data_IF_033842471782
#
_entry.id   IF_033842471782
#
_cell.length_a   1.000
_cell.length_b   1.000
_cell.length_c   1.000
_cell.angle_alpha   90.00
_cell.angle_beta   90.00
_cell.angle_gamma   90.00
#
_symmetry.space_group_name_H-M   'P 1'
#
loop_
_entity.id
_entity.type
_entity.pdbx_description
1 polymer ?
#
# COMPACT_ATOMS: atom_id res chain seq x y z
N UNK A 1 -10.87 -9.01 12.62
CA UNK A 1 -10.31 -8.18 11.86
C UNK A 1 -10.22 -8.48 10.49
N UNK A 2 -10.74 -7.52 9.55
CA UNK A 2 -10.65 -7.74 8.08
C UNK A 2 -9.93 -6.76 7.37
N UNK A 3 -8.59 -8.12 6.27
CA UNK A 3 -7.98 -7.66 5.46
C UNK A 3 -9.03 -7.03 4.06
N UNK A 4 -8.47 -5.55 3.82
CA UNK A 4 -9.14 -5.74 2.27
C UNK A 4 -8.04 -5.56 1.27
N UNK A 5 -6.96 -5.39 1.71
CA UNK A 5 -5.31 -4.92 0.54
C UNK A 5 -4.78 -6.04 1.31
N UNK A 6 -3.88 -7.27 0.60
CA UNK A 6 -2.61 -7.49 1.09
C UNK A 6 -1.91 -7.77 -0.25
N UNK A 7 -1.25 -7.33 -0.03
CA UNK A 7 -0.08 -7.63 -1.66
C UNK A 7 1.05 -8.67 -1.97
N UNK A 8 1.24 -9.02 -0.58
CA UNK A 8 2.10 -10.11 0.18
C UNK A 8 1.90 -11.36 -0.53
N UNK A 9 3.18 -12.27 -1.33
CA UNK A 9 2.40 -13.43 -1.84
C UNK A 9 3.16 -14.56 -0.86
N UNK A 10 2.01 -15.60 -0.79
CA UNK A 10 2.98 -16.83 0.09
C UNK A 10 4.46 -16.98 -0.05
N UNK A 11 4.88 -17.30 -1.38
CA UNK A 11 6.11 -17.88 -1.20
C UNK A 11 7.63 -16.11 -1.22
N UNK A 12 6.66 -15.03 -1.15
CA UNK A 12 7.55 -14.07 -1.13
C UNK A 12 7.98 -14.32 0.73
N UNK A 13 7.04 -14.12 1.69
CA UNK A 13 6.66 -14.50 3.14
C UNK A 13 7.47 -16.07 3.15
N UNK A 14 6.93 -16.84 3.08
CA UNK A 14 8.34 -18.18 3.07
C UNK A 14 9.12 -17.64 2.97
N UNK A 15 9.74 -17.18 1.49
CA UNK A 15 11.39 -16.85 1.21
C UNK A 15 11.86 -16.15 2.63
N UNK A 16 11.26 -14.84 2.37
CA UNK A 16 11.91 -14.07 3.91
C UNK A 16 11.44 -14.15 5.27
N UNK A 17 10.42 -15.22 5.89
CA UNK A 17 10.86 -15.71 6.99
C UNK A 17 12.07 -16.97 7.22
N UNK A 18 12.06 -17.48 6.13
CA UNK A 18 13.11 -18.72 6.36
C UNK A 18 14.83 -17.82 6.38
N UNK A 19 14.49 -16.56 5.90
CA UNK A 19 16.20 -16.14 5.71
C UNK A 19 16.47 -15.30 7.17
N UNK A 20 15.12 -14.14 7.45
CA UNK A 20 14.67 -13.95 8.42
C UNK A 20 15.42 -15.00 10.05
N UNK A 21 14.51 -16.16 9.69
CA UNK A 21 15.08 -17.03 11.17
C UNK A 21 16.46 -17.53 11.05
N UNK A 22 16.77 -17.63 9.76
CA UNK A 22 18.82 -17.53 9.57
C UNK A 22 19.48 -16.74 9.93
N UNK A 23 18.86 -15.47 10.44
CA UNK A 23 19.99 -14.59 10.31
C UNK A 23 20.35 -14.12 8.74
N UNK A 24 20.05 -14.23 7.65
CA UNK A 24 20.68 -14.29 6.42
C UNK A 24 19.97 -13.18 5.65
N UNK A 25 19.19 -11.91 5.97
CA UNK A 25 18.78 -11.32 5.49
C UNK A 25 19.46 -10.08 4.78
N UNK A 26 19.66 -10.11 3.54
CA UNK A 26 20.41 -9.16 3.15
C UNK A 26 19.77 -8.17 1.94
N UNK A 27 20.08 -7.39 1.60
CA UNK A 27 19.28 -5.96 0.76
C UNK A 27 19.07 -6.39 -0.36
N UNK A 28 19.38 -7.60 -1.29
CA UNK A 28 19.07 -7.83 -2.62
C UNK A 28 18.04 -8.40 -2.00
N UNK A 29 18.11 -9.64 -1.53
CA UNK A 29 16.60 -10.28 -0.94
C UNK A 29 15.30 -8.93 -0.88
N UNK A 30 15.68 -8.00 0.20
CA UNK A 30 14.78 -6.94 0.51
C UNK A 30 14.32 -6.34 -0.58
N UNK A 31 15.15 -6.16 -1.50
CA UNK A 31 14.89 -5.47 -3.05
C UNK A 31 14.13 -6.07 -3.66
N UNK A 32 14.14 -7.34 -3.57
CA UNK A 32 13.36 -8.17 -4.81
C UNK A 32 12.02 -8.40 -3.98
N UNK A 33 11.53 -8.04 -2.64
CA UNK A 33 10.20 -8.39 -2.02
C UNK A 33 9.39 -7.29 -3.13
N UNK A 34 8.18 -7.11 -2.95
CA UNK A 34 7.50 -6.28 -2.61
C UNK A 34 5.74 -6.50 -3.15
N UNK A 35 5.15 -7.85 -3.70
CA UNK A 35 4.00 -7.92 -4.19
C UNK A 35 3.91 -7.35 -5.01
N UNK A 36 3.07 -7.69 -6.26
CA UNK A 36 2.99 -7.43 -8.09
C UNK A 36 1.91 -6.15 -8.35
N UNK A 37 0.81 -6.16 -7.02
CA UNK A 37 -0.02 -4.73 -7.29
C UNK A 37 -0.07 -3.70 -6.84
N UNK A 38 1.34 -3.20 -6.08
CA UNK A 38 1.48 -1.73 -5.88
C UNK A 38 3.16 -2.21 -4.96
N UNK A 39 4.23 -2.48 -5.70
CA UNK A 39 5.47 -3.19 -5.46
C UNK A 39 6.12 -1.86 -4.88
N UNK A 40 6.01 -1.94 -3.86
CA UNK A 40 6.53 -1.20 -2.34
C UNK A 40 6.03 -0.13 -2.03
N UNK A 41 4.49 -0.26 -1.85
CA UNK A 41 3.66 0.14 -1.24
C UNK A 41 4.19 1.38 -0.33
N UNK A 42 4.15 2.50 -0.39
CA UNK A 42 4.28 3.13 0.64
C UNK A 42 2.91 4.22 1.18
N UNK A 43 2.24 4.53 0.48
CA UNK A 43 0.80 5.01 0.87
C UNK A 43 -0.52 4.81 0.41
N UNK A 44 -1.19 5.39 1.03
CA UNK A 44 -2.67 5.09 0.50
C UNK A 44 -3.41 6.32 0.92
N UNK A 45 -4.37 6.76 -0.43
CA UNK A 45 -5.30 8.21 -0.20
C UNK A 45 -6.12 8.08 -0.32
N UNK A 46 -7.57 8.12 0.43
CA UNK A 46 -8.91 8.00 0.19
C UNK A 46 -8.69 9.44 -1.08
N UNK A 47 -10.20 9.24 -2.06
CA UNK A 47 -10.70 10.27 -2.75
C UNK A 47 -11.71 9.52 -3.80
N UNK A 48 -12.31 10.05 -4.48
CA UNK A 48 -13.57 10.24 -5.09
C UNK A 48 -14.41 11.44 -4.43
N UNK A 49 -15.54 11.39 -5.32
CA UNK A 49 -16.22 12.41 -4.68
C UNK A 49 -17.33 11.93 -3.41
N UNK A 50 -17.37 10.48 -2.80
CA UNK A 50 -17.55 10.66 -1.15
C UNK A 50 -16.74 9.70 -0.58
N UNK A 51 -15.46 9.77 -1.02
CA UNK A 51 -14.31 8.90 -0.09
C UNK A 51 -14.22 8.52 0.33
N UNK A 52 -14.95 7.12 -1.27
CA UNK A 52 -14.67 5.78 -1.13
C UNK A 52 -13.17 4.79 -1.80
N UNK A 53 -13.02 6.05 -2.56
CA UNK A 53 -11.67 5.49 -3.56
C UNK A 53 -10.10 5.37 -3.03
N UNK A 54 -9.84 3.80 -2.55
CA UNK A 54 -8.84 3.54 -1.84
C UNK A 54 -7.85 4.09 -3.18
N UNK A 55 -6.59 4.76 -3.32
CA UNK A 55 -5.46 4.91 -4.31
C UNK A 55 -4.08 4.37 -3.10
N UNK A 56 -3.29 3.31 -3.64
CA UNK A 56 -2.31 2.96 -3.41
C UNK A 56 -1.12 3.59 -4.05
N UNK A 57 -0.11 4.19 -3.88
CA UNK A 57 1.40 5.03 -3.75
C UNK A 57 2.06 3.85 -3.80
N UNK A 58 2.76 3.73 -4.58
CA UNK A 58 4.22 2.26 -4.93
C UNK A 58 5.35 3.20 -5.18
N UNK A 59 6.59 2.70 -4.80
CA UNK A 59 7.67 3.33 -4.97
C UNK A 59 8.17 2.90 -6.35
N UNK A 60 7.77 1.85 -6.93
CA UNK A 60 8.64 1.11 -7.95
C UNK A 60 7.43 0.37 -9.15
N UNK A 61 6.38 1.22 -9.17
CA UNK A 61 5.14 0.96 -10.19
C UNK A 61 4.53 2.38 -11.06
N UNK A 62 4.94 1.82 -12.23
CA UNK A 62 4.05 2.90 -13.30
C UNK A 62 2.55 3.11 -13.20
N UNK A 63 1.99 2.45 -12.68
CA UNK A 63 0.77 2.61 -12.59
C UNK A 63 0.05 2.70 -10.69
N UNK A 64 -1.19 3.42 -10.78
CA UNK A 64 -2.24 3.47 -9.72
C UNK A 64 -3.03 2.45 -9.40
N UNK A 65 -2.79 1.52 -8.59
CA UNK A 65 -3.72 0.53 -8.39
C UNK A 65 -4.72 1.25 -7.52
N UNK A 66 -5.55 1.06 -7.32
CA UNK A 66 -7.52 1.40 -6.74
C UNK A 66 -8.44 0.59 -5.79
N UNK A 67 -8.99 0.52 -5.00
CA UNK A 67 -10.17 -0.04 -4.57
C UNK A 67 -10.72 0.45 -4.44
N UNK A 68 -12.64 -0.19 -3.56
CA UNK A 68 -13.69 0.72 -3.44
C UNK A 68 -13.62 0.26 -1.65
N UNK A 69 -13.50 1.39 -0.65
CA UNK A 69 -13.63 1.43 0.55
C UNK A 69 -14.95 0.88 0.72
N UNK A 70 -15.34 -0.13 1.65
CA UNK A 70 -16.79 -0.04 2.95
C UNK A 70 -16.89 1.03 3.64
N UNK A 71 -15.94 1.83 3.64
CA UNK A 71 -16.06 3.13 4.90
C UNK A 71 -15.56 4.33 3.98
N UNK A 72 -15.93 4.89 3.79
CA UNK A 72 -15.54 6.17 3.78
C UNK A 72 -14.02 6.78 4.54
N UNK A 73 -13.38 7.60 3.28
CA UNK A 73 -12.24 8.35 4.32
C UNK A 73 -12.44 9.71 4.82
N UNK A 74 -11.40 9.87 5.59
CA UNK A 74 -11.91 11.68 6.21
C UNK A 74 -11.60 12.95 5.05
N UNK A 75 -12.21 14.33 4.62
CA UNK A 75 -11.83 14.74 4.16
C UNK A 75 -10.53 15.55 4.53
N UNK A 76 -9.87 15.85 3.56
CA UNK A 76 -8.33 16.51 4.21
C UNK A 76 -7.99 17.99 4.30
N UNK A 77 -7.31 18.03 5.61
CA UNK A 77 -7.48 19.46 6.27
C UNK A 77 -7.41 20.65 5.80
N UNK A 78 -6.64 20.45 4.19
CA UNK A 78 -5.86 21.37 3.58
C UNK A 78 -7.00 22.16 2.34
N UNK A 79 -8.20 20.92 2.20
CA UNK A 79 -9.69 21.61 1.84
C UNK A 79 -10.47 22.91 2.55
N UNK A 80 -10.26 22.64 3.62
CA UNK A 80 -11.46 23.37 4.64
C UNK A 80 -9.95 24.84 4.79
N UNK A 81 -9.07 24.74 4.75
CA UNK A 81 -7.74 25.95 4.87
C UNK A 81 -7.70 26.38 3.67
N UNK A 82 -8.28 25.60 2.39
CA UNK A 82 -8.45 26.11 1.04
C UNK A 82 -9.53 27.27 0.62
N UNK A 83 -10.55 26.92 1.27
CA UNK A 83 -11.72 27.23 1.42
C UNK A 83 -12.45 28.43 2.18
N UNK A 84 -11.56 28.69 3.26
CA UNK A 84 -11.24 30.72 3.40
C UNK A 84 -10.28 31.05 3.16
N UNK A 85 -10.02 30.95 2.03
CA UNK A 85 -9.06 32.11 1.39
C UNK A 85 -9.95 32.59 -0.07
#
# INVERSE_FOLDING_TARGET
MRILFDDSTPEEIERFDRRFRAGTVDMDLMLSMGGPVATWCASVTFGGPDLRDVYVGSLRQTRLPHFRSPVAGLPLVHWSEMAGR
#
